data_IF_399893746226
#
_entry.id   IF_399893746226
#
_cell.length_a   1.000
_cell.length_b   1.000
_cell.length_c   1.000
_cell.angle_alpha   90.00
_cell.angle_beta   90.00
_cell.angle_gamma   90.00
#
_symmetry.space_group_name_H-M   'P 1'
#
loop_
_entity.id
_entity.type
_entity.pdbx_description
1 polymer ?
#
# COMPACT_ATOMS: atom_id res chain seq x y z
N UNK A 1 -3.67 -20.39 10.52
CA UNK A 1 -2.58 -19.43 9.27
C UNK A 1 -2.53 -18.18 9.66
N UNK A 2 -1.87 -17.46 9.87
CA UNK A 2 -2.19 -16.16 10.58
C UNK A 2 -1.15 -15.01 8.95
N UNK A 3 -2.19 -14.35 8.53
CA UNK A 3 -0.96 -13.58 7.44
C UNK A 3 -0.86 -12.26 7.85
N UNK A 4 -0.01 -11.48 7.67
CA UNK A 4 0.79 -10.44 8.11
C UNK A 4 -0.53 -9.41 8.05
N UNK A 5 -0.80 -9.37 6.34
CA UNK A 5 -1.50 -8.13 5.85
C UNK A 5 -2.83 -8.11 6.47
N UNK A 6 -3.75 -9.57 6.12
CA UNK A 6 -4.65 -9.89 7.05
C UNK A 6 -5.10 -9.31 8.54
N UNK A 7 -4.22 -9.65 9.53
CA UNK A 7 -4.28 -9.38 10.45
C UNK A 7 -4.26 -7.66 11.04
N UNK A 8 -3.70 -6.84 10.06
CA UNK A 8 -3.43 -5.31 10.08
C UNK A 8 -4.86 -4.92 10.80
N UNK A 9 -6.32 -5.06 9.73
CA UNK A 9 -7.47 -4.97 10.25
C UNK A 9 -7.74 -5.41 11.39
N UNK A 10 -7.72 -6.38 11.93
CA UNK A 10 -7.91 -7.38 13.47
C UNK A 10 -7.31 -6.38 14.41
N UNK A 11 -6.20 -6.64 14.26
CA UNK A 11 -5.30 -5.37 15.52
C UNK A 11 -5.48 -4.46 15.58
N UNK A 12 -5.85 -3.67 14.06
CA UNK A 12 -6.77 -2.18 15.02
C UNK A 12 -8.10 -2.13 15.40
N UNK A 13 -8.68 -3.25 15.11
CA UNK A 13 -10.39 -3.75 15.99
C UNK A 13 -9.78 -4.38 17.33
N UNK A 14 -9.06 -4.71 17.54
CA UNK A 14 -8.42 -4.90 18.85
C UNK A 14 -8.01 -3.59 19.69
N UNK A 15 -6.89 -2.84 19.40
CA UNK A 15 -6.10 -1.95 19.76
C UNK A 15 -7.38 -0.73 20.14
N UNK A 16 -8.36 -0.64 19.01
CA UNK A 16 -9.49 0.39 19.55
C UNK A 16 -10.70 -0.17 20.13
N UNK A 17 -10.55 -1.20 20.85
CA UNK A 17 -11.19 -1.79 22.04
C UNK A 17 -10.52 -2.02 23.04
N UNK A 18 -9.49 -1.81 23.50
CA UNK A 18 -8.49 -1.88 24.53
C UNK A 18 -7.32 -2.47 24.74
N UNK A 19 -7.69 -3.67 23.84
CA UNK A 19 -6.61 -4.78 23.71
C UNK A 19 -5.48 -5.39 22.94
N UNK A 20 -4.80 -4.18 23.16
CA UNK A 20 -3.37 -4.40 22.80
C UNK A 20 -2.35 -5.43 22.88
N UNK A 21 -2.73 -6.34 23.68
CA UNK A 21 -1.88 -7.71 24.31
C UNK A 21 -1.58 -8.25 22.92
N UNK A 22 -2.71 -8.71 22.04
CA UNK A 22 -2.83 -9.81 20.98
C UNK A 22 -1.45 -9.08 19.76
N UNK A 23 -1.73 -7.58 19.84
CA UNK A 23 -1.12 -6.72 18.58
C UNK A 23 0.39 -6.85 19.46
N UNK A 24 0.97 -6.44 20.42
CA UNK A 24 2.10 -6.63 20.68
C UNK A 24 2.35 -8.15 20.83
N UNK A 25 1.88 -9.61 20.76
CA UNK A 25 2.25 -10.66 20.74
C UNK A 25 2.58 -10.95 19.59
N UNK A 26 1.49 -10.40 18.47
CA UNK A 26 2.01 -10.78 16.95
C UNK A 26 2.93 -9.78 16.45
N UNK A 27 3.23 -8.37 16.72
CA UNK A 27 4.29 -7.83 16.39
C UNK A 27 5.60 -8.39 17.04
N UNK A 28 6.01 -8.96 18.10
CA UNK A 28 7.23 -9.47 18.62
C UNK A 28 7.43 -10.91 17.80
N UNK A 29 6.18 -11.90 17.97
CA UNK A 29 6.71 -13.15 17.26
C UNK A 29 6.77 -13.23 15.56
N UNK A 30 6.16 -11.77 15.70
CA UNK A 30 6.33 -12.12 13.52
C UNK A 30 8.23 -11.22 13.58
N UNK A 31 8.59 -10.65 13.99
CA UNK A 31 9.97 -10.09 14.38
C UNK A 31 10.72 -11.19 15.18
N UNK A 32 10.68 -12.51 15.95
CA UNK A 32 10.85 -13.61 16.01
C UNK A 32 11.31 -14.04 14.67
N UNK A 33 10.17 -14.19 13.66
CA UNK A 33 10.45 -14.63 12.63
C UNK A 33 11.04 -14.24 11.55
N UNK A 34 11.55 -13.36 12.07
CA UNK A 34 12.87 -12.08 10.95
C UNK A 34 14.00 -13.07 11.15
N UNK A 35 14.12 -13.04 12.24
CA UNK A 35 15.64 -13.54 12.70
C UNK A 35 15.84 -15.16 12.18
N UNK A 36 15.27 -15.64 11.27
CA UNK A 36 15.16 -16.73 11.50
C UNK A 36 15.74 -17.10 9.97
N UNK A 37 16.69 -18.36 9.49
CA UNK A 37 17.21 -18.74 8.15
C UNK A 37 16.53 -18.83 7.45
N UNK A 38 16.40 -18.01 6.60
CA UNK A 38 15.81 -18.31 5.19
C UNK A 38 16.61 -18.75 3.98
N UNK A 39 16.30 -19.99 3.48
CA UNK A 39 16.81 -20.64 2.45
C UNK A 39 15.43 -21.15 1.56
N UNK A 40 15.88 -20.15 0.33
CA UNK A 40 15.03 -21.06 -0.63
C UNK A 40 15.89 -22.08 -1.67
N UNK A 41 16.57 -23.35 -2.02
CA UNK A 41 16.92 -23.80 -2.70
C UNK A 41 18.27 -23.64 -1.62
N UNK A 42 19.49 -22.74 -2.86
CA UNK A 42 20.57 -21.98 -2.77
C UNK A 42 20.86 -20.67 -2.40
N UNK A 43 19.82 -19.68 -2.19
CA UNK A 43 19.59 -18.41 -2.17
C UNK A 43 19.14 -18.89 -0.78
N UNK A 44 19.64 -17.26 0.16
CA UNK A 44 19.11 -16.84 1.22
C UNK A 44 18.93 -15.02 1.13
N UNK A 45 17.61 -14.79 0.89
CA UNK A 45 16.78 -13.62 0.67
C UNK A 45 17.24 -12.48 1.77
N UNK A 46 17.10 -11.29 1.52
CA UNK A 46 17.55 -10.38 2.57
C UNK A 46 16.84 -10.52 4.25
N UNK A 47 18.05 -10.42 5.18
CA UNK A 47 17.47 -10.51 6.31
C UNK A 47 16.33 -10.02 7.14
N UNK A 48 16.38 -8.35 6.26
CA UNK A 48 14.99 -7.89 6.46
C UNK A 48 13.61 -8.32 6.14
N UNK A 49 13.14 -9.56 5.57
CA UNK A 49 12.06 -10.00 5.13
C UNK A 49 11.34 -10.69 6.20
N UNK A 50 10.00 -10.07 6.09
CA UNK A 50 9.03 -10.56 7.14
C UNK A 50 8.10 -11.42 6.32
N UNK A 51 7.60 -12.67 7.01
CA UNK A 51 7.13 -13.59 6.32
C UNK A 51 5.31 -13.22 5.89
N UNK A 52 5.41 -13.72 4.86
CA UNK A 52 4.33 -13.09 4.27
C UNK A 52 2.65 -14.04 5.57
N UNK A 53 3.26 -15.19 5.77
CA UNK A 53 1.86 -16.03 6.96
C UNK A 53 2.75 -16.67 7.35
N UNK A 54 2.37 -16.89 8.65
CA UNK A 54 3.00 -18.11 9.59
C UNK A 54 1.37 -19.08 10.06
N UNK A 55 1.83 -20.46 10.10
CA UNK A 55 1.03 -21.38 11.66
C UNK A 55 1.51 -21.83 12.71
N UNK A 56 0.53 -22.14 13.62
CA UNK A 56 1.30 -22.68 14.85
C UNK A 56 1.00 -24.23 14.43
N UNK A 57 2.31 -24.99 14.80
CA UNK A 57 2.35 -26.50 15.07
C UNK A 57 2.52 -27.21 16.23
N UNK A 58 1.98 -28.21 16.60
CA UNK A 58 2.21 -28.78 17.44
C UNK A 58 3.40 -30.17 17.18
N UNK A 59 4.54 -30.27 17.63
CA UNK A 59 5.32 -31.04 17.24
C UNK A 59 5.46 -31.77 18.94
N UNK A 60 5.90 -32.93 18.53
CA UNK A 60 6.61 -33.80 19.46
C UNK A 60 7.30 -33.32 20.00
N UNK A 61 7.68 -33.84 21.29
CA UNK A 61 8.76 -33.11 21.91
C UNK A 61 9.61 -34.45 22.00
N UNK A 62 10.93 -34.02 21.73
CA UNK A 62 11.69 -35.22 21.41
C UNK A 62 12.37 -36.33 22.89
N UNK A 63 12.35 -37.20 22.97
CA UNK A 63 12.57 -37.84 24.05
C UNK A 63 10.97 -37.65 24.93
N UNK A 64 9.69 -37.22 24.86
CA UNK A 64 8.90 -37.58 25.64
C UNK A 64 7.20 -37.61 25.09
N UNK A 65 7.30 -38.94 25.44
CA UNK A 65 5.64 -39.37 24.11
C UNK A 65 4.93 -39.26 25.05
N UNK A 66 4.13 -38.32 24.37
CA UNK A 66 3.02 -37.46 24.81
C UNK A 66 2.91 -35.96 25.08
N UNK A 67 4.17 -35.42 24.98
CA UNK A 67 4.19 -33.91 25.28
C UNK A 67 4.24 -33.79 23.70
N UNK A 68 3.83 -32.47 23.72
CA UNK A 68 3.59 -31.75 22.90
C UNK A 68 4.54 -30.28 22.65
N UNK A 69 5.17 -29.45 21.55
CA UNK A 69 5.38 -27.95 21.52
C UNK A 69 4.95 -27.20 20.71
N UNK A 70 4.34 -26.24 21.12
CA UNK A 70 3.68 -25.32 19.91
C UNK A 70 4.83 -24.44 19.23
N UNK A 71 4.73 -24.78 17.97
CA UNK A 71 6.25 -23.92 17.34
C UNK A 71 5.40 -23.15 15.42
N UNK A 72 6.15 -21.87 15.93
CA UNK A 72 5.50 -21.24 14.66
C UNK A 72 6.50 -21.97 13.24
N UNK A 73 5.54 -21.83 12.06
CA UNK A 73 6.07 -22.31 11.25
C UNK A 73 5.66 -20.86 10.63
N UNK A 74 7.11 -20.49 9.48
CA UNK A 74 6.60 -19.24 8.78
C UNK A 74 6.24 -19.78 7.45
N UNK A 75 6.14 -18.77 6.42
CA UNK A 75 6.38 -18.50 5.07
C UNK A 75 6.36 -17.53 4.67
N UNK A 76 7.70 -17.64 4.26
CA UNK A 76 8.55 -16.12 3.31
C UNK A 76 8.05 -16.47 1.84
N UNK A 77 7.46 -16.71 1.13
CA UNK A 77 6.82 -16.91 0.35
C UNK A 77 7.62 -18.55 -0.83
N UNK A 78 8.41 -19.26 0.07
CA UNK A 78 9.01 -20.32 -0.72
C UNK A 78 8.06 -21.29 -0.64
N UNK A 79 6.79 -21.44 0.10
CA UNK A 79 5.51 -22.15 -0.18
C UNK A 79 4.83 -21.89 -0.84
N UNK A 80 4.70 -20.30 -1.18
CA UNK A 80 3.18 -19.89 -1.53
C UNK A 80 3.34 -19.93 -3.64
N UNK A 81 2.37 -19.51 -4.15
CA UNK A 81 1.84 -20.17 -5.17
C UNK A 81 2.46 -19.30 -6.45
N UNK A 82 3.21 -19.84 -6.86
CA UNK A 82 4.30 -18.88 -7.85
C UNK A 82 5.62 -18.49 -7.21
N UNK A 83 5.95 -18.73 -6.08
CA UNK A 83 7.33 -18.44 -4.98
C UNK A 83 6.94 -16.94 -5.26
N UNK A 84 6.14 -16.11 -5.18
CA UNK A 84 6.18 -14.28 -4.80
C UNK A 84 6.46 -14.00 -3.90
N UNK A 85 7.25 -13.21 -3.51
CA UNK A 85 7.81 -12.39 -2.58
C UNK A 85 6.88 -11.21 -1.62
N UNK A 86 6.58 -11.34 -0.17
CA UNK A 86 5.67 -10.79 0.36
C UNK A 86 6.44 -8.95 0.81
N UNK A 87 6.46 -8.55 -0.22
CA UNK A 87 7.35 -7.21 -0.05
C UNK A 87 6.55 -5.99 1.32
N UNK A 88 4.78 -6.25 1.20
CA UNK A 88 4.11 -5.47 1.84
C UNK A 88 4.44 -6.03 3.08
N UNK A 89 4.83 -7.32 3.24
CA UNK A 89 4.56 -7.40 5.05
C UNK A 89 5.47 -7.21 5.73
N UNK A 90 6.61 -6.69 5.28
CA UNK A 90 7.92 -5.79 6.24
C UNK A 90 7.07 -3.96 6.59
N UNK A 91 6.40 -3.46 5.22
CA UNK A 91 5.85 -2.28 5.40
C UNK A 91 4.82 -2.27 6.46
N UNK A 92 3.84 -3.17 6.57
CA UNK A 92 2.63 -3.15 7.41
C UNK A 92 3.34 -3.59 9.04
N UNK A 93 4.48 -4.36 8.38
CA UNK A 93 4.61 -4.55 10.25
C UNK A 93 5.33 -3.30 11.17
N UNK A 94 5.98 -2.12 10.21
CA UNK A 94 6.25 -0.96 10.33
C UNK A 94 5.03 0.02 10.88
N UNK A 95 4.37 -0.13 9.95
CA UNK A 95 3.20 0.79 9.94
C UNK A 95 2.17 0.46 11.86
N UNK A 96 1.87 -1.01 11.65
CA UNK A 96 1.36 -1.70 12.56
C UNK A 96 2.35 -1.25 14.19
N UNK A 97 2.97 -0.97 13.52
CA UNK A 97 4.13 -0.68 15.32
C UNK A 97 3.79 0.43 15.65
N UNK A 98 3.90 1.64 14.72
CA UNK A 98 3.49 2.35 14.53
C UNK A 98 2.11 2.82 15.51
N UNK A 99 1.39 2.55 14.82
CA UNK A 99 -0.42 2.27 14.98
C UNK A 99 -0.34 1.91 16.52
N UNK A 100 0.37 0.67 17.04
CA UNK A 100 0.12 0.01 18.61
C UNK A 100 0.74 0.90 19.40
N UNK A 101 2.24 1.93 19.36
CA UNK A 101 2.56 3.05 20.20
C UNK A 101 1.50 4.38 20.28
N UNK A 102 0.54 4.81 19.16
CA UNK A 102 -0.02 5.61 19.06
C UNK A 102 -1.46 5.71 19.72
N UNK A 103 -1.76 4.23 19.83
CA UNK A 103 -3.16 3.93 20.22
C UNK A 103 -2.97 3.54 21.75
N UNK A 104 -1.99 3.11 21.91
CA UNK A 104 -1.85 2.42 23.75
C UNK A 104 -0.98 3.58 24.61
N UNK A 105 -0.23 4.12 23.61
CA UNK A 105 0.56 5.38 24.24
C UNK A 105 1.35 4.82 24.51
N UNK A 106 1.96 3.14 24.75
CA UNK A 106 3.02 2.23 25.01
C UNK A 106 4.04 2.40 24.14
N UNK A 107 4.73 3.31 23.64
CA UNK A 107 6.19 3.46 23.29
C UNK A 107 7.40 2.44 23.46
N UNK A 108 7.19 2.13 24.55
CA UNK A 108 8.41 0.44 25.47
C UNK A 108 8.67 -0.40 24.28
N UNK A 109 7.34 -0.82 23.68
CA UNK A 109 7.95 -1.66 22.91
C UNK A 109 8.76 -1.27 21.75
N UNK A 110 8.26 -0.17 21.09
CA UNK A 110 9.36 0.45 19.72
C UNK A 110 10.59 1.22 20.14
N UNK A 111 11.06 1.18 21.40
CA UNK A 111 12.74 1.09 22.19
C UNK A 111 13.12 -0.01 22.02
N UNK A 112 12.37 -1.17 22.17
CA UNK A 112 13.09 -2.20 22.38
C UNK A 112 14.16 -2.27 21.52
N UNK A 113 15.61 -3.01 21.92
CA UNK A 113 17.10 -3.04 21.20
C UNK A 113 16.02 -4.21 19.52
N UNK A 114 15.74 -5.40 20.05
CA UNK A 114 15.06 -6.59 18.82
C UNK A 114 14.16 -5.75 18.17
N UNK A 115 13.32 -4.80 18.47
CA UNK A 115 12.24 -4.32 17.20
C UNK A 115 13.55 -2.64 16.77
N UNK A 116 13.67 -2.28 17.22
CA UNK A 116 14.75 -1.09 17.02
C UNK A 116 15.65 -1.98 15.71
N UNK A 117 16.26 -3.11 15.57
CA UNK A 117 16.92 -3.75 14.76
C UNK A 117 16.13 -4.35 13.63
N UNK A 118 14.96 -4.42 14.14
CA UNK A 118 14.17 -5.22 13.40
C UNK A 118 13.63 -4.11 12.15
N UNK A 119 13.52 -3.08 12.60
CA UNK A 119 12.90 -1.75 11.79
C UNK A 119 14.22 -1.46 10.49
N UNK A 120 15.23 -1.66 11.20
CA UNK A 120 16.82 -0.94 10.72
C UNK A 120 17.11 -2.23 9.26
N UNK A 121 16.94 -3.45 9.86
CA UNK A 121 16.65 -4.56 8.51
C UNK A 121 15.43 -4.20 7.68
N UNK A 122 14.62 -4.38 7.74
CA UNK A 122 13.38 -3.89 7.05
C UNK A 122 14.29 -2.54 5.67
N UNK A 123 14.37 -1.25 6.91
CA UNK A 123 15.26 -0.41 6.00
C UNK A 123 15.97 -0.47 5.30
N UNK A 124 16.93 -1.55 5.58
CA UNK A 124 18.40 -1.60 4.78
C UNK A 124 17.54 -2.31 3.32
N UNK A 125 16.73 -3.32 3.34
CA UNK A 125 15.95 -4.08 2.08
C UNK A 125 15.74 -3.19 0.97
N UNK A 126 14.47 -2.56 1.99
CA UNK A 126 13.98 -1.11 0.71
C UNK A 126 14.49 -0.39 0.20
N UNK A 127 16.08 0.29 1.43
CA UNK A 127 16.79 1.25 1.06
C UNK A 127 18.13 0.95 0.01
N UNK A 128 18.04 -0.70 0.00
CA UNK A 128 19.47 -1.16 -0.50
C UNK A 128 19.79 -0.38 -2.27
N UNK A 129 21.35 -0.17 -2.30
CA UNK A 129 21.68 0.55 -3.81
C UNK A 129 20.98 -0.67 -5.16
N UNK A 130 20.89 -0.19 -5.70
CA UNK A 130 20.70 -1.41 -6.95
C UNK A 130 20.78 -0.52 -8.70
N UNK A 131 20.68 -0.63 -9.68
CA UNK A 131 21.01 -0.21 -10.87
C UNK A 131 19.05 0.65 -11.76
N UNK A 132 18.27 0.38 -10.33
CA UNK A 132 17.40 1.06 -10.46
C UNK A 132 17.55 2.62 -10.32
N UNK A 133 16.86 3.37 -11.24
CA UNK A 133 17.27 5.15 -11.38
C UNK A 133 15.83 5.45 -10.33
N UNK A 134 15.24 5.18 -10.01
CA UNK A 134 13.69 5.58 -9.59
C UNK A 134 14.25 5.29 -7.91
N UNK A 135 13.50 6.49 -7.55
CA UNK A 135 12.88 6.96 -6.10
C UNK A 135 11.95 5.41 -5.34
N UNK A 136 11.24 4.93 -6.62
CA UNK A 136 10.49 3.80 -6.11
C UNK A 136 10.97 2.71 -5.51
N UNK A 137 10.24 2.04 -5.38
CA UNK A 137 10.75 0.18 -5.01
C UNK A 137 10.65 -0.73 -6.31
N UNK A 138 11.69 -0.73 -6.25
CA UNK A 138 11.22 -2.41 -7.87
C UNK A 138 11.14 -3.48 -6.96
N UNK A 139 9.65 -3.95 -7.63
CA UNK A 139 9.29 -5.38 -6.96
C UNK A 139 9.19 -5.78 -8.17
N UNK A 140 8.73 -7.40 -8.08
CA UNK A 140 8.39 -8.11 -9.15
C UNK A 140 6.39 -8.25 -8.93
N UNK A 141 5.97 -9.35 -9.73
CA UNK A 141 4.69 -9.12 -9.88
C UNK A 141 3.90 -10.00 -8.57
N UNK A 142 2.89 -9.45 -7.95
CA UNK A 142 1.96 -10.57 -6.99
C UNK A 142 2.56 -9.87 -5.31
N UNK A 143 3.65 -9.04 -5.85
CA UNK A 143 4.68 -8.47 -4.51
C UNK A 143 3.66 -7.92 -3.25
N UNK A 144 2.20 -7.71 -3.14
CA UNK A 144 1.26 -6.79 -2.32
C UNK A 144 0.34 -7.53 -2.35
N UNK A 145 -0.75 -7.18 -1.53
CA UNK A 145 -2.49 -7.83 -1.68
C UNK A 145 -2.63 -8.80 -2.94
N UNK A 146 -2.44 -7.96 -3.55
CA UNK A 146 -2.23 -8.58 -4.94
C UNK A 146 -1.39 -9.73 -5.32
N UNK A 147 -1.56 -10.93 -4.46
CA UNK A 147 -0.81 -11.94 -4.57
C UNK A 147 -0.20 -12.56 -6.21
N UNK A 148 -0.76 -12.05 -6.72
CA UNK A 148 -0.77 -13.03 -8.29
C UNK A 148 -0.34 -12.42 -9.29
N UNK A 149 -0.12 -12.97 -10.50
CA UNK A 149 0.47 -11.97 -11.79
C UNK A 149 -0.82 -11.01 -12.33
N UNK A 150 -0.72 -9.90 -12.29
CA UNK A 150 -1.47 -9.31 -12.50
C UNK A 150 -1.11 -7.72 -13.53
N UNK A 151 -0.12 -7.70 -14.19
CA UNK A 151 0.92 -6.72 -14.34
C UNK A 151 0.92 -5.52 -13.54
N UNK A 152 1.72 -5.70 -12.27
CA UNK A 152 2.01 -4.94 -11.28
C UNK A 152 3.33 -5.02 -11.17
N UNK A 153 4.32 -5.92 -11.33
CA UNK A 153 5.85 -5.96 -11.08
C UNK A 153 6.38 -4.62 -12.19
N UNK A 154 7.25 -3.96 -11.33
CA UNK A 154 7.62 -2.57 -11.65
C UNK A 154 7.55 -1.80 -10.24
N UNK A 155 7.18 -1.08 -10.57
CA UNK A 155 6.68 0.18 -9.28
C UNK A 155 5.30 0.25 -9.16
N UNK A 156 4.43 -0.39 -8.53
CA UNK A 156 2.97 -0.27 -8.84
C UNK A 156 3.18 0.38 -7.29
N UNK A 157 1.82 1.54 -7.73
CA UNK A 157 1.39 2.42 -6.83
C UNK A 157 0.97 1.91 -4.86
N UNK A 158 0.53 0.56 -4.75
CA UNK A 158 0.71 0.24 -3.39
C UNK A 158 1.46 0.12 -2.98
N UNK A 159 2.40 -0.54 -3.81
CA UNK A 159 4.18 -0.59 -3.04
C UNK A 159 4.59 0.47 -2.57
N UNK A 160 4.50 1.53 -3.80
CA UNK A 160 4.68 3.02 -3.32
C UNK A 160 4.56 4.09 -1.94
N UNK A 161 3.08 3.83 -2.27
CA UNK A 161 2.38 3.92 -1.13
C UNK A 161 2.68 3.53 0.45
N UNK A 162 2.68 2.28 0.59
CA UNK A 162 3.05 1.27 1.87
C UNK A 162 4.23 2.08 2.12
N UNK A 163 5.48 2.13 1.11
CA UNK A 163 6.77 2.20 1.59
C UNK A 163 7.01 3.99 2.01
N UNK A 164 6.41 4.62 1.05
CA UNK A 164 6.33 6.58 1.42
C UNK A 164 5.66 5.90 3.19
N UNK A 165 4.39 5.62 3.76
CA UNK A 165 4.01 5.58 4.82
C UNK A 165 4.96 4.68 5.84
N UNK A 166 5.35 3.81 5.39
CA UNK A 166 6.92 3.10 6.56
C UNK A 166 8.18 3.95 6.91
N UNK A 167 8.65 4.69 5.82
CA UNK A 167 9.40 4.86 5.83
C UNK A 167 9.33 6.22 6.94
N UNK A 168 7.80 6.83 7.02
CA UNK A 168 7.25 7.92 7.82
C UNK A 168 7.64 7.24 9.15
N UNK A 169 6.92 6.41 9.25
CA UNK A 169 6.61 5.94 10.90
C UNK A 169 8.34 5.59 11.27
N UNK A 170 9.25 5.18 10.20
CA UNK A 170 10.28 4.62 10.32
C UNK A 170 11.40 5.81 11.18
N UNK A 171 10.91 7.06 10.52
CA UNK A 171 11.58 8.73 10.85
C UNK A 171 10.94 8.72 12.54
N UNK A 172 9.69 8.71 12.57
CA UNK A 172 9.16 8.84 14.31
C UNK A 172 9.57 7.77 14.99
N UNK A 173 9.70 6.63 14.90
CA UNK A 173 10.37 5.59 15.82
C UNK A 173 12.19 5.19 15.51
N UNK A 174 12.01 5.14 14.76
CA UNK A 174 14.18 5.43 14.57
C UNK A 174 14.65 5.98 15.73
N UNK A 175 15.44 5.48 16.85
CA UNK A 175 16.30 6.09 17.90
C UNK A 175 17.44 6.72 16.98
N UNK A 176 17.93 8.09 17.02
CA UNK A 176 18.81 8.65 16.26
C UNK A 176 20.23 8.68 17.56
N UNK A 177 21.29 7.75 16.81
CA UNK A 177 22.44 8.02 17.38
C UNK A 177 23.55 7.68 16.01
N UNK A 178 24.67 7.71 17.12
CA UNK A 178 25.87 7.29 15.57
C UNK A 178 25.87 6.67 14.21
N UNK A 179 24.94 5.28 14.74
CA UNK A 179 25.28 4.17 14.26
C UNK A 179 23.78 3.89 13.21
N UNK A 180 22.67 5.03 13.70
CA UNK A 180 21.55 5.02 13.17
C UNK A 180 21.74 6.72 11.97
N UNK A 181 22.35 7.73 12.21
CA UNK A 181 22.33 9.11 11.87
C UNK A 181 22.05 8.88 9.89
N UNK A 182 23.33 8.12 9.50
CA UNK A 182 23.42 7.87 7.99
C UNK A 182 21.83 7.28 7.70
N UNK A 183 21.46 5.99 8.57
CA UNK A 183 19.89 5.44 8.05
C UNK A 183 18.81 6.65 7.78
N UNK A 184 18.69 7.32 8.86
CA UNK A 184 17.81 8.27 8.85
C UNK A 184 17.73 9.64 8.10
N UNK A 185 19.00 9.99 7.41
CA UNK A 185 19.60 10.81 6.34
C UNK A 185 19.28 10.15 5.14
N UNK A 186 19.11 8.87 5.11
CA UNK A 186 19.20 8.18 3.77
C UNK A 186 17.23 8.27 3.73
N UNK A 187 16.41 7.69 4.81
CA UNK A 187 15.15 7.83 5.02
C UNK A 187 14.73 9.36 4.78
N UNK A 188 14.98 10.27 5.15
CA UNK A 188 14.93 11.68 4.80
C UNK A 188 14.77 12.07 3.54
N UNK A 189 15.94 11.21 2.72
CA UNK A 189 16.39 12.07 1.69
C UNK A 189 15.05 10.90 0.45
N UNK A 190 15.04 9.83 0.86
CA UNK A 190 14.09 8.98 0.18
C UNK A 190 12.99 9.80 0.25
N UNK A 191 12.09 10.26 1.70
CA UNK A 191 11.24 10.52 1.68
C UNK A 191 10.45 11.52 0.70
N UNK A 192 11.95 12.74 0.76
CA UNK A 192 11.93 13.60 -0.15
C UNK A 192 11.57 13.31 -1.97
N UNK A 193 12.53 12.39 -1.96
CA UNK A 193 12.38 12.48 -3.92
C UNK A 193 11.45 11.44 -4.19
N UNK A 194 10.38 10.32 -3.36
CA UNK A 194 9.43 9.55 -3.50
C UNK A 194 8.46 10.57 -3.60
N UNK A 195 7.89 11.25 -2.61
CA UNK A 195 6.56 12.45 -2.71
C UNK A 195 7.08 12.91 -3.79
N UNK A 196 7.87 13.88 -4.32
CA UNK A 196 8.13 14.28 -5.49
C UNK A 196 7.82 13.22 -7.01
N UNK A 197 8.16 12.40 -6.77
CA UNK A 197 8.13 11.43 -7.85
C UNK A 197 6.92 10.88 -8.05
N UNK A 198 6.23 10.30 -7.21
CA UNK A 198 4.39 10.37 -7.22
C UNK A 198 3.65 11.48 -7.50
N UNK A 199 3.90 12.36 -6.59
CA UNK A 199 2.80 13.83 -7.00
C UNK A 199 3.48 13.92 -8.41
N UNK A 200 4.12 14.24 -8.88
CA UNK A 200 4.65 14.96 -10.19
C UNK A 200 4.33 13.57 -11.33
N UNK A 201 4.51 12.49 -11.59
CA UNK A 201 4.48 11.55 -12.57
C UNK A 201 3.70 10.40 -12.42
N UNK A 202 2.96 10.13 -10.96
CA UNK A 202 1.86 9.09 -10.66
C UNK A 202 0.60 9.77 -11.15
N UNK A 203 0.22 11.20 -10.70
CA UNK A 203 -0.52 11.90 -10.88
C UNK A 203 -1.49 12.26 -11.91
N UNK A 204 -2.57 11.83 -12.11
CA UNK A 204 -3.30 12.01 -13.42
C UNK A 204 -4.49 12.51 -12.86
N UNK A 205 -4.92 13.69 -14.00
CA UNK A 205 -6.40 14.62 -14.51
C UNK A 205 -6.63 14.93 -15.56
N UNK A 206 -7.52 14.98 -15.97
CA UNK A 206 -7.83 15.48 -17.46
C UNK A 206 -7.14 16.25 -18.27
N UNK A 207 -6.52 17.71 -17.16
CA UNK A 207 -5.19 18.30 -17.81
C UNK A 207 -3.94 17.49 -18.39
N UNK A 208 -3.46 16.65 -17.01
CA UNK A 208 -2.52 15.90 -17.56
C UNK A 208 -2.16 14.70 -18.41
N UNK A 209 -3.99 14.24 -18.57
CA UNK A 209 -4.18 13.24 -19.68
C UNK A 209 -4.33 14.10 -21.15
N UNK A 210 -5.01 15.41 -20.92
CA UNK A 210 -4.40 16.46 -21.94
C UNK A 210 -2.65 16.36 -22.22
N UNK A 211 -2.14 16.61 -21.48
CA UNK A 211 -0.63 16.66 -21.73
C UNK A 211 0.21 15.76 -22.36
N UNK A 212 -0.47 14.25 -21.70
CA UNK A 212 0.41 12.76 -21.92
C UNK A 212 0.01 12.81 -23.94
N UNK A 213 -1.26 13.15 -24.23
CA UNK A 213 -1.80 12.99 -25.19
C UNK A 213 -1.15 13.55 -26.38
N UNK A 214 -0.49 14.80 -25.83
CA UNK A 214 0.24 15.74 -26.94
C UNK A 214 2.12 15.12 -26.70
N UNK A 215 2.18 14.30 -26.17
CA UNK A 215 3.73 14.14 -25.61
C UNK A 215 4.61 13.91 -26.75
N UNK A 216 5.76 14.52 -27.31
CA UNK A 216 6.81 13.93 -28.57
C UNK A 216 7.46 12.92 -27.45
N UNK A 217 7.73 11.58 -28.27
CA UNK A 217 8.46 10.69 -28.25
C UNK A 217 9.68 10.74 -28.36
N UNK A 218 10.70 9.77 -28.37
CA UNK A 218 12.05 9.89 -28.52
C UNK A 218 12.57 11.33 -28.19
N UNK A 219 12.78 11.74 -26.63
CA UNK A 219 13.00 12.86 -25.97
C UNK A 219 14.35 13.23 -25.65
N UNK A 220 15.62 12.96 -25.94
CA UNK A 220 16.85 13.00 -25.36
C UNK A 220 17.83 14.07 -24.65
N UNK A 221 16.70 14.51 -23.42
CA UNK A 221 17.82 15.17 -22.91
C UNK A 221 17.22 15.40 -21.07
N UNK A 222 17.96 16.47 -20.66
CA UNK A 222 17.53 17.00 -19.15
C UNK A 222 16.35 17.27 -18.80
N UNK A 223 15.80 18.41 -20.41
CA UNK A 223 14.57 19.30 -20.27
C UNK A 223 13.75 18.40 -20.78
N UNK A 224 13.98 17.25 -21.21
CA UNK A 224 12.52 16.48 -21.54
C UNK A 224 11.14 16.50 -20.87
N UNK A 225 9.90 16.80 -21.50
CA UNK A 225 8.83 16.86 -20.74
C UNK A 225 8.23 15.14 -20.62
N UNK A 226 8.41 14.75 -21.19
CA UNK A 226 8.48 12.78 -21.88
C UNK A 226 9.72 12.45 -21.05
N UNK A 227 9.92 12.07 -19.76
CA UNK A 227 10.93 11.46 -19.34
C UNK A 227 10.78 10.16 -19.21
N UNK A 228 9.78 9.60 -19.41
CA UNK A 228 10.03 8.20 -19.52
C UNK A 228 9.50 7.43 -20.93
N UNK A 229 9.17 8.29 -21.62
CA UNK A 229 9.16 8.16 -23.36
C UNK A 229 7.57 7.21 -23.59
N UNK A 230 7.00 7.86 -22.51
CA UNK A 230 5.46 7.49 -22.83
C UNK A 230 4.76 7.64 -24.21
N UNK A 231 4.14 6.60 -25.15
CA UNK A 231 3.95 6.89 -25.93
C UNK A 231 2.01 7.27 -25.85
N UNK A 232 2.03 8.15 -26.55
CA UNK A 232 0.46 9.02 -26.80
C UNK A 232 -1.04 7.53 -26.63
N UNK A 233 -0.51 6.65 -27.66
CA UNK A 233 -1.20 5.69 -27.73
C UNK A 233 -1.58 4.48 -26.80
N UNK A 234 -0.30 4.54 -25.68
CA UNK A 234 -1.04 3.85 -24.22
C UNK A 234 -2.56 4.37 -23.40
N UNK A 235 -2.49 5.37 -23.97
CA UNK A 235 -3.91 6.64 -22.74
C UNK A 235 -5.16 5.23 -23.51
N UNK A 236 -5.73 4.54 -22.27
CA UNK A 236 -6.51 3.24 -22.96
C UNK A 236 -7.54 4.15 -22.89
N UNK A 237 -8.61 3.60 -24.28
CA UNK A 237 -9.88 3.86 -24.96
C UNK A 237 -10.93 4.87 -23.99
N UNK A 238 -11.03 3.70 -22.78
CA UNK A 238 -11.84 3.83 -21.39
C UNK A 238 -11.80 5.08 -20.44
N UNK A 239 -10.33 5.31 -20.68
CA UNK A 239 -9.89 6.32 -19.43
C UNK A 239 -10.22 8.10 -19.51
N UNK A 240 -10.64 8.66 -20.75
CA UNK A 240 -11.13 9.46 -21.28
C UNK A 240 -12.37 9.98 -21.21
N UNK A 241 -13.50 9.09 -21.36
CA UNK A 241 -14.88 8.25 -20.98
C UNK A 241 -15.18 8.59 -19.77
N UNK A 242 -14.41 7.58 -19.00
CA UNK A 242 -14.29 7.44 -17.83
C UNK A 242 -14.42 8.38 -16.76
N UNK A 243 -12.97 9.63 -17.17
CA UNK A 243 -12.51 10.51 -16.24
C UNK A 243 -13.92 11.32 -15.37
N UNK A 244 -13.26 12.19 -14.39
CA UNK A 244 -14.69 12.74 -13.77
C UNK A 244 -14.12 14.20 -14.75
N UNK A 245 -15.37 15.39 -14.62
CA UNK A 245 -14.80 16.65 -14.66
C UNK A 245 -14.08 16.96 -13.66
N UNK A 246 -13.88 16.69 -12.18
CA UNK A 246 -13.30 17.26 -11.09
C UNK A 246 -12.45 16.17 -10.70
N UNK A 247 -11.46 16.25 -10.20
CA UNK A 247 -10.99 15.21 -9.13
C UNK A 247 -9.34 14.44 -10.09
N UNK A 248 -9.31 13.63 -9.51
CA UNK A 248 -7.64 12.90 -10.08
C UNK A 248 -7.19 11.50 -9.15
N UNK A 249 -6.24 10.96 -9.61
CA UNK A 249 -6.14 10.07 -8.97
C UNK A 249 -4.58 9.68 -9.35
N UNK A 250 -3.92 8.54 -8.65
CA UNK A 250 -2.44 8.07 -8.48
C UNK A 250 -2.41 6.77 -9.58
N UNK A 251 -2.25 7.10 -10.73
CA UNK A 251 -1.82 5.43 -11.45
C UNK A 251 -1.56 4.54 -11.43
N UNK A 252 -1.54 2.87 -11.19
CA UNK A 252 -1.36 2.24 -10.56
C UNK A 252 -0.01 2.03 -11.05
N UNK A 253 0.92 2.50 -12.41
CA UNK A 253 2.26 2.01 -12.13
C UNK A 253 2.76 2.65 -13.20
N UNK A 254 4.04 2.86 -13.39
CA UNK A 254 5.11 3.86 -13.67
C UNK A 254 6.66 2.97 -14.49
N UNK A 255 6.75 2.57 -15.52
CA UNK A 255 7.96 2.46 -15.69
C UNK A 255 8.79 3.03 -17.08
N UNK A 256 9.67 2.45 -17.89
CA UNK A 256 10.40 3.08 -18.84
C UNK A 256 9.53 2.22 -19.97
N UNK A 257 9.09 3.47 -20.68
CA UNK A 257 7.94 3.02 -21.61
C UNK A 257 6.78 2.80 -21.37
N UNK A 258 6.35 2.72 -20.31
CA UNK A 258 5.03 1.62 -19.69
C UNK A 258 4.26 2.93 -18.62
N UNK A 259 2.92 3.01 -18.80
CA UNK A 259 2.27 3.54 -17.46
C UNK A 259 1.15 2.80 -17.86
N UNK A 260 1.02 2.31 -16.55
CA UNK A 260 -0.33 1.44 -15.77
C UNK A 260 -1.75 2.52 -15.32
N UNK A 261 -2.43 3.00 -16.34
CA UNK A 261 -3.90 3.77 -15.97
C UNK A 261 -4.85 3.40 -15.36
N UNK A 262 -4.77 1.74 -14.92
CA UNK A 262 -5.65 1.48 -13.89
C UNK A 262 -5.50 1.99 -12.49
N UNK A 263 -6.88 2.07 -11.75
CA UNK A 263 -6.78 3.14 -10.37
C UNK A 263 -6.81 1.71 -10.05
N UNK A 264 -5.99 1.74 -8.74
CA UNK A 264 -5.71 0.95 -7.98
C UNK A 264 -6.08 1.63 -6.33
N UNK A 265 -7.39 1.33 -5.64
CA UNK A 265 -7.95 1.69 -4.47
C UNK A 265 -6.80 1.36 -3.12
N UNK A 266 -6.48 0.56 -2.75
CA UNK A 266 -5.44 0.55 -1.54
C UNK A 266 -4.35 1.68 -1.92
N UNK A 267 -3.36 2.06 -3.12
CA UNK A 267 -2.72 2.68 -3.32
C UNK A 267 -3.14 4.13 -2.97
N UNK A 268 -4.09 4.36 -3.55
CA UNK A 268 -4.67 5.55 -3.80
C UNK A 268 -5.47 6.18 -2.33
N UNK A 269 -5.47 5.39 -1.88
CA UNK A 269 -6.04 5.49 -0.13
C UNK A 269 -5.11 5.94 0.87
N UNK A 270 -3.99 4.86 0.38
CA UNK A 270 -2.79 4.95 1.61
C UNK A 270 -2.10 6.37 1.03
N UNK A 271 -2.06 6.60 -0.09
CA UNK A 271 -1.31 7.97 -0.69
C UNK A 271 -2.04 9.32 0.16
N UNK A 272 -3.30 9.34 0.10
CA UNK A 272 -4.27 9.84 1.33
C UNK A 272 -3.81 9.89 2.58
N UNK A 273 -3.94 8.79 2.99
CA UNK A 273 -3.82 8.87 4.78
C UNK A 273 -2.10 8.83 4.93
N UNK A 274 -1.08 8.36 4.26
CA UNK A 274 0.18 8.96 4.37
C UNK A 274 0.67 10.51 4.58
N UNK A 275 -0.29 10.85 3.46
CA UNK A 275 0.09 12.49 2.64
C UNK A 275 0.84 12.37 1.59
N UNK A 276 1.08 11.60 0.87
CA UNK A 276 1.77 10.99 0.02
C UNK A 276 1.63 12.27 -1.28
N UNK A 277 0.51 11.81 -1.62
CA UNK A 277 -0.13 13.26 -2.59
C UNK A 277 -0.81 14.35 -1.48
N UNK A 278 -0.39 15.46 -2.33
CA UNK A 278 -0.91 17.01 -2.13
C UNK A 278 -2.27 17.55 -1.66
N UNK A 279 -2.81 18.29 -0.55
CA UNK A 279 -4.00 17.93 -0.23
C UNK A 279 -5.07 17.73 -1.46
N UNK A 280 -4.32 19.07 -2.73
CA UNK A 280 -5.80 19.27 -3.98
C UNK A 280 -5.94 17.75 -4.22
N UNK A 281 -4.31 17.11 -4.58
CA UNK A 281 -4.80 15.55 -5.13
C UNK A 281 -5.83 14.87 -4.06
N UNK A 282 -5.66 14.84 -2.68
CA UNK A 282 -5.90 13.85 -2.17
C UNK A 282 -7.69 14.14 -2.16
N UNK A 283 -7.95 15.30 -2.04
CA UNK A 283 -9.58 16.01 -2.44
C UNK A 283 -9.88 15.38 -4.10
N UNK A 284 -8.93 15.39 -4.89
CA UNK A 284 -9.51 14.80 -5.61
C UNK A 284 -9.73 12.88 -6.11
N UNK A 285 -8.86 12.72 -5.31
CA UNK A 285 -9.42 11.26 -5.15
C UNK A 285 -10.37 11.05 -4.41
N UNK A 286 -10.74 11.38 -3.96
CA UNK A 286 -12.11 11.49 -2.80
C UNK A 286 -13.23 11.88 -3.80
N UNK A 287 -13.21 13.00 -4.21
CA UNK A 287 -14.18 13.40 -5.50
C UNK A 287 -14.27 12.59 -7.25
N UNK A 288 -12.85 11.72 -6.82
CA UNK A 288 -13.55 10.80 -8.31
C UNK A 288 -13.73 9.48 -7.55
N UNK A 289 -14.12 9.14 -6.51
CA UNK A 289 -14.43 8.01 -5.57
C UNK A 289 -15.61 8.46 -5.52
N UNK A 290 -16.47 9.60 -5.18
CA UNK A 290 -17.93 9.87 -5.38
C UNK A 290 -18.73 9.95 -6.58
N UNK A 291 -17.97 10.46 -7.65
CA UNK A 291 -18.36 11.24 -8.84
C UNK A 291 -18.10 9.52 -9.73
N UNK A 292 -17.53 8.41 -9.41
CA UNK A 292 -17.40 6.99 -9.82
C UNK A 292 -17.78 6.29 -9.21
N UNK A 293 -18.51 6.55 -8.37
CA UNK A 293 -19.31 5.65 -7.27
C UNK A 293 -20.20 4.38 -7.67
N UNK A 294 -20.29 4.47 -8.63
CA UNK A 294 -21.05 2.87 -9.22
C UNK A 294 -20.06 2.73 -10.01
N UNK A 295 -18.89 2.50 -10.47
CA UNK A 295 -17.99 1.75 -10.97
C UNK A 295 -16.60 1.38 -9.49
N UNK A 296 -16.51 2.40 -8.69
CA UNK A 296 -15.70 2.43 -7.41
C UNK A 296 -15.91 1.30 -6.24
N UNK A 297 -17.21 1.73 -5.76
CA UNK A 297 -17.84 1.28 -4.33
C UNK A 297 -18.83 -0.02 -5.08
N UNK A 298 -19.76 0.39 -6.23
CA UNK A 298 -20.32 -0.80 -6.61
C UNK A 298 -21.68 -0.73 -5.76
N UNK A 299 -21.99 -2.40 -5.57
CA UNK A 299 -23.22 -2.54 -4.68
C UNK A 299 -22.33 -3.29 -3.50
N UNK A 300 -20.80 -3.46 -3.14
CA UNK A 300 -20.51 -4.38 -2.73
C UNK A 300 -18.79 -3.23 -2.44
N UNK A 301 -18.76 -2.39 -1.26
CA UNK A 301 -17.45 -1.21 -1.34
C UNK A 301 -15.94 -2.36 -1.15
N UNK A 302 -14.75 -2.32 -1.57
CA UNK A 302 -14.61 -1.36 -2.73
C UNK A 302 -14.44 -2.23 -4.22
N UNK A 303 -14.04 -1.64 -4.84
CA UNK A 303 -12.93 -2.44 -5.65
C UNK A 303 -12.05 -2.36 -5.83
N UNK A 304 -10.92 -3.84 -5.93
CA UNK A 304 -9.38 -3.29 -5.67
C UNK A 304 -8.45 -2.52 -6.93
N UNK A 305 -9.28 -2.48 -7.93
CA UNK A 305 -9.44 -1.93 -8.83
C UNK A 305 -9.88 -2.02 -10.39
N UNK A 306 -9.96 -0.87 -11.12
CA UNK A 306 -10.39 -0.56 -12.41
C UNK A 306 -10.04 0.29 -13.52
N UNK A 307 -10.24 -0.61 -14.54
CA UNK A 307 -11.32 -1.73 -14.76
C UNK A 307 -10.56 -2.98 -14.82
N UNK A 308 -11.24 -3.83 -15.03
CA UNK A 308 -10.42 -5.18 -15.04
C UNK A 308 -10.16 -5.23 -16.98
N UNK A 309 -8.93 -6.58 -16.42
CA UNK A 309 -8.42 -7.05 -17.95
C UNK A 309 -9.41 -7.71 -18.51
N UNK A 310 -9.46 -7.24 -19.60
CA UNK A 310 -10.73 -8.54 -20.09
C UNK A 310 -10.20 -9.12 -21.35
N UNK A 311 -10.80 -9.99 -21.92
CA UNK A 311 -9.90 -11.06 -23.35
C UNK A 311 -8.45 -11.17 -23.62
N UNK A 312 -7.72 -10.03 -24.32
CA UNK A 312 -6.10 -10.36 -24.88
C UNK A 312 -5.49 -10.00 -23.54
N UNK A 313 -6.08 -8.89 -23.22
CA UNK A 313 -4.92 -8.54 -22.20
C UNK A 313 -5.40 -8.85 -20.77
N UNK A 314 -6.72 -9.51 -20.71
CA UNK A 314 -6.43 -10.66 -19.38
C UNK A 314 -5.69 -11.95 -19.37
N UNK A 315 -5.38 -12.38 -20.95
CA UNK A 315 -4.85 -13.46 -21.49
C UNK A 315 -3.10 -13.48 -21.39
N UNK A 316 -2.71 -12.10 -21.86
CA UNK A 316 -1.64 -11.83 -21.91
C UNK A 316 -0.97 -11.37 -20.13
N UNK A 317 -1.50 -10.50 -19.74
CA UNK A 317 -0.95 -10.24 -18.41
C UNK A 317 -1.05 -10.80 -17.52
N UNK A 318 -2.03 -11.12 -17.61
CA UNK A 318 -2.25 -12.46 -16.18
C UNK A 318 -1.53 -13.95 -16.56
N UNK A 319 -1.67 -14.27 -17.76
CA UNK A 319 -1.17 -15.42 -18.14
C UNK A 319 -2.23 -16.55 -18.32
N UNK A 320 -3.39 -16.03 -18.71
CA UNK A 320 -4.58 -16.84 -18.62
C UNK A 320 -5.45 -17.22 -17.32
N UNK A 321 -4.97 -16.38 -16.03
CA UNK A 321 -5.00 -16.76 -14.77
C UNK A 321 -6.36 -17.04 -14.23
N UNK A 322 -6.70 -18.65 -14.24
CA UNK A 322 -8.03 -18.81 -13.35
C UNK A 322 -8.81 -17.91 -12.59
N UNK A 323 -8.35 -17.52 -11.43
CA UNK A 323 -8.88 -16.88 -10.65
C UNK A 323 -9.29 -15.65 -10.82
N UNK A 324 -8.21 -14.97 -11.68
CA UNK A 324 -8.71 -13.33 -11.63
C UNK A 324 -9.15 -13.31 -13.53
N UNK A 325 -10.28 -13.95 -13.25
CA UNK A 325 -10.97 -13.68 -14.52
C UNK A 325 -11.73 -12.21 -14.29
N UNK A 326 -12.00 -11.35 -15.48
CA UNK A 326 -13.26 -10.14 -15.55
C UNK A 326 -13.42 -9.87 -14.45
N UNK A 327 -13.37 -9.15 -13.68
CA UNK A 327 -14.53 -8.63 -12.63
C UNK A 327 -14.27 -9.87 -11.46
N UNK A 328 -13.08 -10.90 -11.14
CA UNK A 328 -12.96 -11.59 -10.26
C UNK A 328 -11.98 -11.04 -9.47
N UNK A 329 -11.86 -11.56 -8.51
CA UNK A 329 -10.71 -11.19 -7.15
C UNK A 329 -9.86 -10.33 -7.49
N UNK A 330 -8.72 -10.59 -7.69
CA UNK A 330 -7.69 -9.47 -7.76
C UNK A 330 -8.12 -8.48 -9.17
N UNK A 331 -9.00 -8.82 -10.21
CA UNK A 331 -9.10 -8.37 -11.66
C UNK A 331 -10.37 -7.67 -11.44
N UNK A 332 -10.63 -6.82 -10.75
CA UNK A 332 -11.46 -6.00 -10.36
C UNK A 332 -12.87 -6.13 -9.67
N UNK A 333 -12.33 -7.61 -8.75
CA UNK A 333 -13.03 -8.03 -7.71
C UNK A 333 -13.70 -7.00 -6.56
N UNK A 334 -14.61 -6.99 -6.14
CA UNK A 334 -15.47 -5.65 -4.57
C UNK A 334 -14.71 -6.67 -3.28
N UNK A 335 -13.72 -6.08 -2.57
CA UNK A 335 -12.67 -6.56 -1.37
C UNK A 335 -13.40 -5.75 -0.30
N UNK A 336 -14.39 -6.44 0.80
CA UNK A 336 -14.83 -5.68 1.66
C UNK A 336 -13.89 -4.89 2.82
N UNK A 337 -12.87 -5.65 3.06
CA UNK A 337 -11.88 -5.62 3.63
C UNK A 337 -11.27 -4.26 3.58
N UNK A 338 -11.16 -3.58 2.03
CA UNK A 338 -10.76 -2.02 2.25
C UNK A 338 -11.42 -0.86 2.70
N UNK A 339 -12.30 -1.82 3.24
CA UNK A 339 -13.53 -0.45 4.21
C UNK A 339 -12.56 0.28 5.07
N UNK A 340 -11.87 -0.09 5.70
CA UNK A 340 -11.43 0.60 6.88
C UNK A 340 -10.29 1.29 6.60
N UNK A 341 -9.72 1.43 5.13
CA UNK A 341 -8.97 2.12 4.71
C UNK A 341 -9.32 3.30 3.84
N UNK A 342 -10.82 3.27 3.57
CA UNK A 342 -11.28 4.21 2.57
C UNK A 342 -11.86 5.00 4.15
N UNK A 343 -12.31 4.53 5.05
CA UNK A 343 -13.21 5.05 6.16
C UNK A 343 -11.93 6.03 6.84
N UNK A 344 -10.78 5.35 6.90
CA UNK A 344 -9.32 6.45 7.82
C UNK A 344 -8.96 7.73 7.09
N UNK A 345 -9.47 7.11 5.17
CA UNK A 345 -8.64 8.13 3.85
C UNK A 345 -10.03 9.54 4.51
N UNK A 346 -11.46 8.76 4.38
CA UNK A 346 -12.56 10.02 4.72
C UNK A 346 -12.25 10.71 6.22
N UNK A 347 -12.18 10.01 7.16
CA UNK A 347 -12.01 10.69 8.44
C UNK A 347 -11.37 12.13 8.41
N UNK A 348 -9.90 11.47 7.48
CA UNK A 348 -8.66 12.51 7.30
C UNK A 348 -8.63 13.71 6.64
N UNK A 349 -9.48 13.04 5.55
CA UNK A 349 -10.55 14.26 4.56
C UNK A 349 -11.66 14.85 5.13
N UNK A 350 -12.42 15.09 6.13
CA UNK A 350 -13.39 15.27 6.69
C UNK A 350 -14.31 15.26 6.07
N UNK A 351 -14.93 14.11 5.69
CA UNK A 351 -16.06 13.47 4.84
C UNK A 351 -16.31 12.14 5.06
N UNK A 352 -16.61 12.30 6.73
CA UNK A 352 -17.02 10.52 7.36
C UNK A 352 -18.11 10.08 6.28
N UNK A 353 -19.47 11.40 5.92
CA UNK A 353 -20.82 11.00 4.97
C UNK A 353 -19.96 9.25 3.80
N UNK A 354 -19.15 9.82 3.39
CA UNK A 354 -18.82 8.82 2.30
C UNK A 354 -17.92 7.98 3.09
N UNK A 355 -17.69 7.38 3.92
CA UNK A 355 -17.48 6.02 5.06
C UNK A 355 -18.58 5.48 5.50
N UNK A 356 -19.73 6.61 5.86
CA UNK A 356 -20.73 5.84 6.55
C UNK A 356 -21.52 5.33 5.14
N UNK A 357 -21.73 6.10 4.32
CA UNK A 357 -22.30 5.78 3.26
C UNK A 357 -22.16 4.11 2.59
N UNK A 358 -20.36 3.94 2.66
CA UNK A 358 -20.11 2.75 1.92
C UNK A 358 -20.52 1.51 3.33
N UNK A 359 -19.87 2.10 4.44
CA UNK A 359 -20.17 0.88 5.22
C UNK A 359 -21.95 0.47 5.81
N UNK A 360 -23.10 1.43 5.31
CA UNK A 360 -24.59 1.46 5.42
C UNK A 360 -24.56 0.30 3.33
N UNK A 361 -23.97 0.70 3.03
CA UNK A 361 -24.12 -0.08 1.73
C UNK A 361 -23.93 -1.48 1.97
N UNK A 362 -22.57 -2.15 2.48
CA UNK A 362 -22.07 -3.48 2.96
C UNK A 362 -22.64 -3.92 4.09
N UNK A 363 -23.44 -3.17 5.23
CA UNK A 363 -24.10 -3.87 6.26
C UNK A 363 -25.54 -4.73 5.96
N UNK A 364 -25.90 -4.27 4.89
CA UNK A 364 -26.89 -4.90 4.11
C UNK A 364 -26.88 -6.69 3.99
N UNK A 365 -25.72 -6.73 3.49
CA UNK A 365 -25.32 -7.84 2.37
C UNK A 365 -24.27 -8.71 3.25
N UNK A 366 -23.41 -8.07 4.18
CA UNK A 366 -22.02 -8.79 4.51
C UNK A 366 -22.16 -10.24 5.46
N UNK A 367 -23.33 -9.92 6.42
CA UNK A 367 -23.53 -11.03 7.53
C UNK A 367 -24.86 -11.63 6.99
N UNK A 368 -25.51 -11.24 6.00
CA UNK A 368 -26.69 -12.53 5.30
C UNK A 368 -25.66 -13.34 4.62
N UNK A 369 -24.56 -13.02 3.89
CA UNK A 369 -23.42 -13.75 2.62
C UNK A 369 -22.36 -14.42 3.20
N UNK A 370 -22.51 -14.28 4.77
CA UNK A 370 -21.49 -14.52 5.79
C UNK A 370 -20.16 -14.83 5.66
N UNK A 371 -20.31 -13.15 5.36
CA UNK A 371 -18.78 -12.37 5.07
C UNK A 371 -17.44 -13.19 4.25
N UNK A 372 -18.03 -13.26 3.02
CA UNK A 372 -17.20 -13.63 1.65
C UNK A 372 -16.00 -12.85 1.90
N UNK A 373 -14.60 -13.56 1.34
CA UNK A 373 -13.61 -12.80 1.03
C UNK A 373 -13.57 -11.52 0.26
N UNK A 374 -14.04 -11.87 -0.80
CA UNK A 374 -14.34 -10.76 -2.35
C UNK A 374 -15.72 -11.09 -3.16
N UNK A 375 -16.11 -10.21 -4.01
CA UNK A 375 -17.21 -10.09 -4.06
C UNK A 375 -17.16 -9.91 -6.61
N UNK A 376 -17.84 -10.87 -6.78
CA UNK A 376 -17.71 -10.98 -8.23
C UNK A 376 -18.63 -10.35 -8.91
N UNK A 377 -18.30 -10.10 -10.54
CA UNK A 377 -18.77 -9.23 -11.54
C UNK A 377 -18.64 -7.48 -10.99
N UNK A 378 -19.50 -6.65 -12.96
CA UNK A 378 -18.88 -5.39 -12.60
C UNK A 378 -19.18 -4.74 -11.59
N UNK A 379 -20.56 -4.69 -10.79
CA UNK A 379 -21.14 -4.56 -9.74
C UNK A 379 -21.23 -5.16 -8.65
N UNK A 380 -20.33 -6.26 -8.27
CA UNK A 380 -20.16 -6.23 -6.85
C UNK A 380 -21.18 -7.50 -6.47
N UNK A 381 -22.08 -7.97 -7.44
CA UNK A 381 -23.62 -8.44 -7.39
C UNK A 381 -23.47 -9.99 -7.04
N UNK A 382 -22.39 -10.84 -7.45
CA UNK A 382 -22.27 -12.10 -6.58
C UNK A 382 -21.11 -12.09 -5.43
N UNK A 383 -21.45 -13.16 -4.88
CA UNK A 383 -20.26 -13.94 -4.13
C UNK A 383 -19.22 -13.88 -4.87
N UNK A 384 -17.99 -13.90 -4.49
CA UNK A 384 -16.53 -14.08 -5.74
C UNK A 384 -16.72 -15.86 -5.97
N UNK A 385 -16.59 -16.03 -7.07
CA UNK A 385 -16.32 -17.29 -7.47
C UNK A 385 -15.75 -18.51 -6.65
N UNK A 386 -14.40 -17.97 -5.94
CA UNK A 386 -14.12 -19.07 -4.90
C UNK A 386 -13.69 -18.17 -4.05
N UNK A 387 -14.51 -17.37 -3.25
CA UNK A 387 -14.18 -16.47 -1.93
C UNK A 387 -14.52 -17.38 -0.98
N UNK A 388 -13.53 -17.64 0.51
CA UNK A 388 -13.82 -17.97 1.37
C UNK A 388 -14.89 -17.43 2.40
N UNK A 389 -15.92 -18.04 3.09
CA UNK A 389 -16.78 -17.44 3.53
C UNK A 389 -16.20 -17.43 5.04
N UNK A 390 -16.78 -16.17 5.89
CA UNK A 390 -16.16 -16.03 7.55
C UNK A 390 -14.77 -15.68 7.51
N UNK A 391 -14.21 -14.71 6.10
CA UNK A 391 -13.05 -14.19 6.29
C UNK A 391 -12.33 -13.24 7.26
N UNK A 392 -11.67 -13.51 7.84
CA UNK A 392 -11.33 -12.31 9.31
C UNK A 392 -11.56 -11.10 8.65
N UNK A 393 -10.42 -10.65 7.95
CA UNK A 393 -10.10 -9.50 7.21
C UNK A 393 -11.28 -8.68 6.70
N UNK A 394 -12.54 -9.08 6.31
CA UNK A 394 -13.96 -8.80 6.01
C UNK A 394 -14.36 -8.76 7.25
N UNK A 395 -14.97 -9.50 8.07
CA UNK A 395 -15.21 -9.20 9.71
C UNK A 395 -14.66 -7.87 10.05
N UNK A 396 -13.36 -8.05 10.54
CA UNK A 396 -12.00 -7.09 11.19
C UNK A 396 -11.99 -5.91 10.40
N UNK A 397 -12.50 -5.42 9.14
CA UNK A 397 -12.05 -4.58 8.55
C UNK A 397 -13.52 -3.98 8.18
N UNK A 398 -14.87 -4.34 8.70
CA UNK A 398 -15.84 -4.28 8.44
C UNK A 398 -16.31 -3.30 10.24
N UNK A 399 -15.29 -4.01 11.01
CA UNK A 399 -15.75 -3.86 12.78
C UNK A 399 -15.20 -2.65 12.94
N UNK A 400 -13.55 -2.54 12.02
CA UNK A 400 -12.45 -1.59 12.35
C UNK A 400 -13.52 -0.35 11.79
N UNK A 401 -14.02 -0.10 10.68
CA UNK A 401 -14.68 0.84 10.26
C UNK A 401 -15.40 1.48 10.92
N UNK A 402 -16.34 0.69 11.67
CA UNK A 402 -17.48 1.57 12.31
C UNK A 402 -16.88 1.57 13.71
N UNK A 403 -15.79 1.27 14.37
CA UNK A 403 -14.84 1.82 15.17
C UNK A 403 -14.12 3.14 15.43
N UNK A 404 -13.57 3.48 13.87
CA UNK A 404 -12.86 4.69 13.48
C UNK A 404 -13.78 5.30 13.27
N UNK A 405 -15.09 5.37 12.81
CA UNK A 405 -16.08 6.68 13.02
C UNK A 405 -16.79 6.78 14.36
N UNK A 406 -16.66 5.66 15.28
CA UNK A 406 -16.88 6.27 16.74
C UNK A 406 -16.23 6.86 17.47
N UNK A 407 -14.67 7.01 16.99
CA UNK A 407 -14.00 7.69 17.65
C UNK A 407 -12.86 7.70 16.84
N UNK A 408 -13.13 9.35 16.10
CA UNK A 408 -12.17 9.83 15.52
C UNK A 408 -11.51 10.40 15.70
N UNK A 409 -11.22 10.65 16.94
CA UNK A 409 -9.45 11.10 18.00
C UNK A 409 -8.89 9.93 17.65
N UNK A 410 -9.26 9.10 18.03
CA UNK A 410 -8.41 7.81 18.09
C UNK A 410 -7.80 7.55 16.16
N UNK A 411 -8.93 7.84 15.72
CA UNK A 411 -8.76 7.56 14.03
C UNK A 411 -7.86 8.58 13.68
N UNK A 412 -7.14 10.17 14.71
CA UNK A 412 -6.30 10.54 13.90
C UNK A 412 -5.08 10.19 14.14
N UNK A 413 -4.96 9.61 15.13
CA UNK A 413 -3.68 8.91 15.44
C UNK A 413 -3.09 8.32 14.25
N UNK A 414 -4.16 7.23 13.45
CA UNK A 414 -3.55 6.61 12.33
C UNK A 414 -3.50 6.89 10.74
N UNK A 415 -3.37 8.44 10.69
CA UNK A 415 -3.33 8.62 9.67
C UNK A 415 -2.00 10.21 9.64
N UNK A 416 -1.44 10.85 8.67
CA UNK A 416 -0.56 11.99 8.58
C UNK A 416 -1.23 13.26 8.48
N UNK A 417 -0.29 14.46 8.77
CA UNK A 417 -0.69 15.96 8.33
C UNK A 417 0.41 16.06 7.28
N UNK A 418 0.10 17.05 6.22
CA UNK A 418 1.02 17.33 5.31
C UNK A 418 2.46 17.65 6.17
N UNK A 419 3.70 17.36 4.91
CA UNK A 419 5.24 17.53 6.28
C UNK A 419 5.81 18.71 5.52
N UNK A 420 5.73 19.94 5.63
CA UNK A 420 6.38 21.09 5.08
C UNK A 420 7.86 20.91 5.12
N UNK A 421 8.45 20.33 6.10
CA UNK A 421 10.07 19.86 5.98
C UNK A 421 10.48 19.04 4.25
N UNK A 422 9.63 18.28 4.77
CA UNK A 422 10.27 17.22 3.60
C UNK A 422 10.21 18.13 1.57
N UNK A 423 9.03 19.19 2.07
CA UNK A 423 8.60 20.12 0.92
C UNK A 423 10.14 20.62 0.89
N UNK A 424 10.28 21.46 1.69
CA UNK A 424 11.75 22.17 2.13
C UNK A 424 12.83 21.65 1.18
N UNK A 425 13.08 20.46 1.79
CA UNK A 425 14.42 19.63 2.18
C UNK A 425 14.33 18.75 0.92
N UNK A 426 14.65 19.88 -0.38
CA UNK A 426 15.21 19.06 -1.81
C UNK A 426 16.62 18.92 -1.78
N UNK A 427 16.90 18.08 -2.62
CA UNK A 427 18.41 17.70 -2.87
C UNK A 427 18.91 18.33 -3.80
N UNK A 428 18.21 19.00 -4.93
CA UNK A 428 18.21 19.94 -5.83
C UNK A 428 18.92 21.22 -5.38
N UNK A 429 18.56 21.44 -3.85
CA UNK A 429 19.14 22.81 -2.90
C UNK A 429 20.36 22.96 -2.44
N UNK A 430 21.27 22.32 -2.08
CA UNK A 430 21.97 21.23 -1.72
C UNK A 430 23.56 21.63 -1.86
N UNK A 431 23.14 22.08 -4.03
CA UNK A 431 24.29 21.90 -4.77
C UNK A 431 25.13 22.76 -4.41
N UNK A 432 25.95 22.97 -3.52
CA UNK A 432 27.34 24.00 -4.20
C UNK A 432 28.13 23.71 -4.82
N UNK A 433 28.60 24.90 -5.17
CA UNK A 433 29.59 25.20 -6.80
C UNK A 433 29.47 24.39 -7.98
N UNK A 434 29.30 23.54 -8.06
CA UNK A 434 29.34 22.34 -9.23
C UNK A 434 28.16 21.24 -9.88
N UNK A 435 26.66 22.48 -9.74
CA UNK A 435 25.52 21.13 -9.73
C UNK A 435 24.37 22.05 -10.11
N UNK A 436 23.56 21.75 -11.20
CA UNK A 436 21.98 22.31 -11.52
C UNK A 436 21.44 22.99 -10.65
N UNK A 437 20.54 24.09 -10.89
CA UNK A 437 20.13 24.95 -10.21
C UNK A 437 18.66 24.46 -11.07
N UNK A 438 17.97 23.80 -11.34
CA UNK A 438 16.60 23.70 -11.88
C UNK A 438 16.50 22.15 -11.60
N UNK A 439 15.77 22.52 -10.50
CA UNK A 439 14.91 21.63 -9.95
C UNK A 439 13.03 22.09 -10.14
N UNK A 440 12.41 21.34 -10.82
CA UNK A 440 10.80 21.75 -11.35
C UNK A 440 9.68 22.36 -9.74
N UNK A 441 10.34 21.63 -8.48
CA UNK A 441 9.74 22.35 -7.59
C UNK A 441 10.08 24.13 -7.46
N UNK A 442 10.79 24.49 -8.11
CA UNK A 442 10.82 25.76 -7.84
C UNK A 442 9.64 26.68 -8.23
N UNK A 443 8.68 26.05 -9.21
CA UNK A 443 7.53 26.27 -10.00
C UNK A 443 6.44 26.18 -8.89
N UNK A 444 6.60 24.96 -7.93
CA UNK A 444 5.87 24.77 -6.55
C UNK A 444 5.73 25.67 -5.82
N UNK A 445 6.77 26.43 -5.57
CA UNK A 445 7.02 27.51 -4.35
C UNK A 445 6.08 29.01 -4.65
N UNK A 446 5.33 28.97 -5.80
CA UNK A 446 4.39 29.99 -6.38
C UNK A 446 3.09 29.87 -6.03
N UNK A 447 2.40 28.46 -5.16
CA UNK A 447 1.73 28.53 -4.94
C UNK A 447 1.01 28.26 -3.73
N UNK A 448 1.94 28.50 -2.60
CA UNK A 448 1.57 28.69 -1.53
C UNK A 448 1.76 29.75 -0.65
N UNK A 449 1.75 30.97 -1.29
CA UNK A 449 1.80 32.42 -0.96
C UNK A 449 0.30 32.71 -1.77
N UNK A 450 -1.00 32.65 -0.76
CA UNK A 450 -2.01 33.36 -0.40
C UNK A 450 -2.76 32.65 0.71
#
# INVERSE_FOLDING_TARGET
MVFIRDFVPSALAFLLNGEGEIVKNFLLHTLQLQSWEKTVDCHSPGQGLMPASFKVRSVPLDGRPGEFEDVLDPDFGESAIGRVAPVDSGLWWIILLRAYGKITGDYTLQERVDVQTGIRLILKLCLADGFDMFPTLLVTDGSCMIDRRMGIHGHPLEIQALFYSALRCSREMVIVNDTTKNLVAAVNNRLSALCFHIREYYWVDMKKINEIYRYKTEEYSTDAINKFNIYPEQIPSWLVDWFPESGGYFIGNLQPAHMDFRFFTLGNLWAIVSSLGSPKQNDGILNLIEEKWDDLVTNMPLKICYPALDNEEWRIITGSDPKNTPWSYHNGGSWPTLLWQFTLACIKMKRPELARKAIALAEKRLSTDKWPEYYDTRYGRFIGKQSRLYQTWTIAGFLTSKKLLENPEMASNLFWEEDYQLLENCVCGLGGKYGRKKCSRAALRSHHVV
#
